data_IF_899247020295
#
_entry.id   IF_899247020295
#
_cell.length_a   1.000
_cell.length_b   1.000
_cell.length_c   1.000
_cell.angle_alpha   90.00
_cell.angle_beta   90.00
_cell.angle_gamma   90.00
#
_symmetry.space_group_name_H-M   'P 1'
#
loop_
_entity.id
_entity.type
_entity.pdbx_description
1 polymer ?
#
# COMPACT_ATOMS: atom_id res chain seq x y z
N UNK A 1 -3.36 -17.81 -7.27
CA UNK A 1 -3.73 -17.90 -5.60
C UNK A 1 -4.93 -17.48 -5.44
N UNK A 2 -5.20 -18.63 -5.11
CA UNK A 2 -6.87 -19.16 -4.42
C UNK A 2 -7.01 -17.90 -3.27
N UNK A 3 -8.46 -17.76 -3.15
CA UNK A 3 -8.96 -16.51 -2.04
C UNK A 3 -8.43 -15.50 -2.14
N UNK A 4 -7.83 -14.74 -3.02
CA UNK A 4 -7.22 -13.48 -3.32
C UNK A 4 -8.77 -12.74 -3.76
N UNK A 5 -9.12 -11.46 -3.09
CA UNK A 5 -10.03 -10.62 -3.65
C UNK A 5 -9.38 -9.01 -3.67
N UNK A 6 -9.97 -8.14 -4.29
CA UNK A 6 -9.62 -6.77 -4.79
C UNK A 6 -11.05 -6.15 -4.69
N UNK A 7 -11.20 -4.98 -4.03
CA UNK A 7 -12.08 -4.27 -4.37
C UNK A 7 -11.51 -2.92 -4.16
N UNK A 8 -12.19 -1.96 -4.93
CA UNK A 8 -12.10 -0.48 -5.04
C UNK A 8 -13.17 0.35 -4.98
N UNK A 9 -13.32 1.57 -4.26
CA UNK A 9 -14.48 2.31 -4.57
C UNK A 9 -13.61 4.32 -4.79
N UNK A 10 -14.51 4.97 -5.27
CA UNK A 10 -14.05 6.46 -4.95
C UNK A 10 -15.43 6.75 -3.67
N UNK A 11 -15.25 7.37 -3.18
CA UNK A 11 -16.14 8.61 -1.95
C UNK A 11 -17.14 9.38 -3.08
N UNK A 12 -18.62 9.86 -2.43
CA UNK A 12 -18.60 11.32 -2.94
C UNK A 12 -17.93 12.50 -2.64
N UNK A 13 -17.04 12.41 -1.53
CA UNK A 13 -15.78 13.48 -1.63
C UNK A 13 -14.86 13.21 -2.32
N UNK A 14 -14.93 12.18 -3.28
CA UNK A 14 -13.66 11.91 -4.07
C UNK A 14 -12.39 11.50 -3.11
N UNK A 15 -12.49 10.47 -2.08
CA UNK A 15 -11.66 9.83 -2.02
C UNK A 15 -11.43 8.48 -2.07
N UNK A 16 -10.28 8.19 -2.66
CA UNK A 16 -10.32 6.35 -2.79
C UNK A 16 -9.82 5.89 -1.90
N UNK A 17 -10.79 4.58 -2.01
CA UNK A 17 -10.63 3.52 -0.89
C UNK A 17 -9.82 2.08 -2.14
N UNK A 18 -9.16 1.23 -1.48
CA UNK A 18 -8.57 -0.06 -1.70
C UNK A 18 -8.34 -1.29 -1.04
N UNK A 19 -9.03 -1.99 -1.03
CA UNK A 19 -8.25 -3.47 -0.30
C UNK A 19 -7.50 -4.13 -1.23
N UNK A 20 -7.10 -5.26 -1.24
CA UNK A 20 -6.63 -6.02 -1.72
C UNK A 20 -5.73 -7.16 -0.42
N UNK A 21 -6.95 -8.60 -0.73
CA UNK A 21 -7.05 -9.04 0.42
C UNK A 21 -6.55 -10.67 -0.21
N UNK A 22 -5.51 -11.51 0.81
CA UNK A 22 -5.82 -13.13 0.40
C UNK A 22 -5.58 -13.84 1.91
N UNK A 23 -6.12 -14.92 1.42
CA UNK A 23 -6.39 -15.93 3.06
C UNK A 23 -5.11 -16.83 2.83
N UNK A 24 -4.02 -16.95 3.81
CA UNK A 24 -3.05 -17.58 4.18
C UNK A 24 -3.46 -19.07 4.87
N UNK A 25 -2.50 -20.07 4.25
CA UNK A 25 -2.21 -21.51 4.98
C UNK A 25 -1.69 -21.46 6.54
N UNK A 26 -1.04 -20.16 6.51
CA UNK A 26 -0.37 -19.80 7.99
C UNK A 26 0.38 -18.51 8.01
N UNK A 27 0.56 -17.91 9.17
CA UNK A 27 0.82 -16.77 9.19
C UNK A 27 2.59 -16.23 8.28
N UNK A 28 2.78 -15.21 7.45
CA UNK A 28 4.07 -14.73 7.22
C UNK A 28 4.82 -14.07 7.87
N UNK A 29 4.57 -13.50 8.91
CA UNK A 29 5.25 -13.09 10.21
C UNK A 29 4.76 -12.88 11.06
N UNK A 30 5.32 -12.87 12.39
CA UNK A 30 5.07 -12.82 13.77
C UNK A 30 4.18 -11.80 14.14
N UNK A 31 3.49 -12.65 15.01
CA UNK A 31 2.83 -11.34 15.72
C UNK A 31 3.09 -10.42 16.84
N UNK A 32 4.24 -9.32 16.48
CA UNK A 32 5.03 -8.51 16.97
C UNK A 32 5.42 -7.35 16.19
N UNK A 33 5.74 -6.09 17.04
CA UNK A 33 6.02 -5.17 16.15
C UNK A 33 7.12 -4.97 14.75
N UNK A 34 8.61 -5.83 15.34
CA UNK A 34 8.87 -6.58 14.09
C UNK A 34 7.99 -6.95 12.67
N UNK A 35 6.99 -7.75 13.19
CA UNK A 35 6.66 -8.68 12.27
C UNK A 35 5.80 -6.98 11.08
N UNK A 36 4.82 -6.35 12.10
CA UNK A 36 4.53 -5.37 11.04
C UNK A 36 5.36 -4.14 10.74
N UNK A 37 6.83 -4.36 11.07
CA UNK A 37 7.76 -3.41 10.32
C UNK A 37 8.15 -4.12 9.13
N UNK A 38 8.25 -5.43 9.22
CA UNK A 38 8.22 -6.41 7.73
C UNK A 38 6.90 -6.02 7.30
N UNK A 39 6.09 -6.23 7.22
CA UNK A 39 5.05 -5.83 6.31
C UNK A 39 4.92 -4.78 5.60
N UNK A 40 5.69 -3.61 6.63
CA UNK A 40 5.59 -2.02 5.81
C UNK A 40 7.30 -2.35 4.54
N UNK A 41 7.96 -2.70 5.13
CA UNK A 41 9.12 -2.78 4.56
C UNK A 41 8.99 -3.33 3.13
N UNK A 42 8.49 -4.40 3.34
CA UNK A 42 8.45 -5.50 2.35
C UNK A 42 7.95 -4.97 1.29
N UNK A 43 6.81 -4.33 1.44
CA UNK A 43 5.86 -3.65 0.26
C UNK A 43 6.20 -2.65 -0.49
N UNK A 44 7.08 -1.85 -0.03
CA UNK A 44 8.58 -0.48 -0.05
C UNK A 44 9.25 -0.86 -1.27
N UNK A 45 9.77 -2.23 -0.90
CA UNK A 45 10.99 -2.98 -1.61
C UNK A 45 9.87 -3.54 -2.94
N UNK A 46 8.82 -4.08 -2.34
CA UNK A 46 8.14 -4.44 -4.30
C UNK A 46 7.64 -2.94 -4.95
N UNK A 47 7.46 -2.23 -4.56
CA UNK A 47 7.27 -1.09 -5.14
C UNK A 47 8.14 -0.57 -5.68
N UNK A 48 9.13 -0.79 -5.41
CA UNK A 48 10.72 -0.19 -5.90
C UNK A 48 10.88 -0.92 -7.43
N UNK A 49 10.58 -3.00 -6.62
CA UNK A 49 10.83 -3.73 -7.98
C UNK A 49 9.84 -3.39 -8.89
N UNK A 50 8.40 -3.27 -9.16
CA UNK A 50 7.49 -3.15 -9.34
C UNK A 50 7.89 -2.32 -10.51
N UNK A 51 8.39 -1.28 -9.96
CA UNK A 51 8.56 0.22 -10.73
C UNK A 51 9.80 0.19 -11.62
N UNK A 52 10.42 -0.74 -11.56
CA UNK A 52 12.13 -0.85 -11.90
C UNK A 52 12.84 0.18 -11.40
N UNK A 53 12.62 0.46 -10.00
CA UNK A 53 13.88 1.54 -8.98
C UNK A 53 12.84 3.18 -9.95
N UNK A 54 12.18 3.32 -11.31
CA UNK A 54 11.62 4.59 -11.10
C UNK A 54 11.01 5.09 -10.24
N UNK A 55 10.17 4.51 -9.29
CA UNK A 55 10.23 4.94 -7.60
C UNK A 55 11.08 4.56 -6.19
N UNK A 56 11.62 5.47 -5.70
CA UNK A 56 12.32 5.02 -4.97
C UNK A 56 12.34 5.43 -2.96
N UNK A 57 12.30 4.48 -2.44
CA UNK A 57 11.70 4.81 -0.91
C UNK A 57 13.09 5.39 -0.73
N UNK A 58 12.67 6.83 0.48
CA UNK A 58 13.74 7.04 1.35
C UNK A 58 12.99 7.52 2.61
N UNK A 59 13.32 6.50 3.61
CA UNK A 59 13.57 6.83 4.87
C UNK A 59 14.35 8.10 5.54
N UNK A 60 13.63 8.93 6.41
CA UNK A 60 14.52 10.11 6.81
C UNK A 60 13.67 10.23 8.00
N UNK A 61 14.08 10.70 9.50
CA UNK A 61 13.79 11.28 10.93
C UNK A 61 12.39 10.55 11.16
N UNK A 62 12.31 8.83 10.96
CA UNK A 62 10.70 7.89 10.46
C UNK A 62 10.21 8.35 9.44
N UNK A 63 10.52 9.28 9.05
CA UNK A 63 9.29 9.04 7.75
C UNK A 63 9.46 8.68 6.52
N UNK A 64 8.69 8.28 5.57
CA UNK A 64 9.07 8.25 4.33
C UNK A 64 8.09 8.71 3.36
N UNK A 65 9.46 8.92 2.32
CA UNK A 65 9.12 9.59 1.00
C UNK A 65 9.64 8.33 -0.19
N UNK A 66 8.64 8.35 -1.20
CA UNK A 66 8.09 7.93 -2.52
C UNK A 66 9.04 8.99 -3.59
N UNK A 67 10.04 8.90 -3.97
CA UNK A 67 10.77 10.06 -4.89
C UNK A 67 10.82 9.33 -6.44
N UNK A 68 10.49 10.21 -7.45
CA UNK A 68 10.81 9.81 -8.56
C UNK A 68 12.49 10.01 -9.12
N UNK A 69 13.31 8.40 -9.19
CA UNK A 69 14.24 8.69 -9.96
C UNK A 69 15.35 8.23 -8.35
N UNK A 70 14.93 8.70 -6.97
CA UNK A 70 15.63 8.57 -5.96
C UNK A 70 15.63 9.98 -5.57
N UNK A 71 15.89 10.80 -6.63
CA UNK A 71 16.50 12.33 -6.44
C UNK A 71 15.61 13.35 -6.80
N UNK A 72 14.37 13.15 -7.15
CA UNK A 72 13.39 13.82 -7.74
C UNK A 72 12.12 13.98 -7.01
N UNK A 73 11.05 14.88 -6.99
CA UNK A 73 10.46 15.44 -6.11
C UNK A 73 9.59 13.87 -5.46
N UNK A 74 9.07 14.06 -4.48
CA UNK A 74 8.39 12.99 -3.60
C UNK A 74 6.93 12.90 -4.19
N UNK A 75 6.32 11.88 -5.02
CA UNK A 75 5.39 11.21 -5.37
C UNK A 75 4.24 11.28 -4.44
N UNK A 76 5.16 10.63 -3.03
CA UNK A 76 3.77 11.13 -2.12
C UNK A 76 5.25 10.86 -0.56
N UNK A 77 4.39 11.59 -0.01
CA UNK A 77 5.07 11.57 1.55
C UNK A 77 4.23 11.03 2.66
N UNK A 78 4.95 10.36 3.65
CA UNK A 78 4.43 9.53 4.75
C UNK A 78 4.71 10.22 5.66
N UNK A 79 4.16 10.12 7.19
CA UNK A 79 4.57 10.53 8.69
C UNK A 79 4.95 9.15 8.94
N UNK A 80 5.14 8.88 10.42
CA UNK A 80 5.59 7.91 11.24
C UNK A 80 4.92 6.79 11.25
N UNK A 81 5.56 5.55 10.84
CA UNK A 81 4.57 4.70 10.46
C UNK A 81 4.19 4.12 12.01
N UNK A 82 2.69 3.97 11.95
CA UNK A 82 1.81 3.36 13.52
C UNK A 82 2.13 1.73 13.26
N UNK A 83 2.59 1.60 14.10
CA UNK A 83 2.78 0.19 14.52
C UNK A 83 1.66 -0.55 15.21
N UNK A 84 0.88 -1.67 15.01
CA UNK A 84 0.22 -2.16 15.75
C UNK A 84 0.22 -3.70 16.15
N UNK A 85 0.51 -4.66 17.17
CA UNK A 85 0.62 -5.99 17.28
C UNK A 85 -0.04 -6.02 18.69
N UNK A 86 -0.85 -6.97 18.38
CA UNK A 86 -1.54 -7.71 18.80
C UNK A 86 -1.22 -9.64 18.60
N UNK A 87 -2.27 -10.66 19.77
CA UNK A 87 -1.85 -11.85 19.78
C UNK A 87 -2.32 -12.60 18.15
N UNK A 88 -2.89 -11.53 17.57
CA UNK A 88 -3.79 -12.50 16.35
C UNK A 88 -3.99 -10.97 15.27
N UNK A 89 -3.33 -9.95 15.49
CA UNK A 89 -3.05 -9.41 14.39
C UNK A 89 -2.21 -8.28 14.75
N UNK A 90 -1.38 -8.06 13.25
CA UNK A 90 -0.21 -6.90 13.32
C UNK A 90 -0.44 -6.27 12.06
N UNK A 91 0.23 -4.33 12.32
CA UNK A 91 -0.03 -3.95 11.04
C UNK A 91 0.46 -2.95 10.96
N UNK A 92 0.57 -2.42 9.89
CA UNK A 92 1.72 -1.36 9.95
C UNK A 92 1.17 -0.38 9.07
N UNK A 93 0.75 1.00 9.40
CA UNK A 93 -0.08 2.27 8.86
C UNK A 93 1.06 3.04 8.27
N UNK A 94 0.89 3.58 7.40
CA UNK A 94 2.10 5.10 6.87
C UNK A 94 0.28 6.21 6.35
N UNK A 95 0.45 6.87 8.13
CA UNK A 95 -0.59 8.08 7.35
C UNK A 95 0.05 9.08 5.69
N UNK A 96 -0.62 9.07 5.00
CA UNK A 96 -0.40 10.37 3.57
C UNK A 96 -0.53 11.51 4.20
N UNK A 97 0.70 12.45 4.32
CA UNK A 97 1.33 13.75 4.19
C UNK A 97 1.11 14.68 3.17
N UNK A 98 1.22 14.28 1.92
CA UNK A 98 1.18 14.75 0.77
C UNK A 98 2.25 14.45 -0.56
N UNK A 99 2.65 15.02 -1.48
CA UNK A 99 3.48 14.70 -2.44
C UNK A 99 2.78 15.10 -3.85
N UNK A 100 3.38 14.89 -5.03
CA UNK A 100 2.77 15.53 -6.56
C UNK A 100 1.45 14.71 -6.28
N UNK A 101 1.32 13.31 -5.91
CA UNK A 101 -0.08 12.65 -6.75
C UNK A 101 -1.19 12.49 -5.31
N UNK A 102 -0.36 13.17 -4.28
CA UNK A 102 -1.76 13.64 -3.26
C UNK A 102 -2.72 15.21 -3.44
N UNK A 103 -3.53 15.36 -3.67
CA UNK A 103 -4.13 16.43 -4.01
C UNK A 103 -4.29 17.41 -2.28
N UNK A 104 -4.42 16.40 -1.12
CA UNK A 104 -4.22 17.33 -0.17
C UNK A 104 -3.55 15.88 0.92
N UNK A 105 -2.55 16.84 2.04
CA UNK A 105 -2.62 15.30 3.15
C UNK A 105 -3.75 15.16 4.09
N UNK A 106 -3.98 13.44 3.60
CA UNK A 106 -5.23 12.98 3.72
C UNK A 106 -4.84 11.14 3.50
N UNK A 107 -5.76 10.64 4.43
CA UNK A 107 -5.82 9.07 4.18
C UNK A 107 -4.42 8.61 4.85
N UNK A 108 -4.62 7.12 4.55
CA UNK A 108 -3.30 6.56 4.85
C UNK A 108 -3.43 4.63 3.82
N UNK A 109 -1.70 4.62 4.25
CA UNK A 109 -1.57 2.74 3.42
C UNK A 109 -1.96 2.22 4.59
N UNK A 110 -2.15 0.79 4.87
CA UNK A 110 -1.91 -0.14 5.73
C UNK A 110 -1.51 -1.65 5.64
N UNK A 111 -1.01 -2.26 5.89
CA UNK A 111 -0.38 -3.53 5.83
C UNK A 111 -0.52 -4.57 7.12
N UNK A 112 -1.60 -5.23 6.81
CA UNK A 112 -2.02 -6.22 8.21
C UNK A 112 -1.94 -7.57 7.98
N UNK A 113 -1.74 -8.26 8.56
CA UNK A 113 -1.94 -9.45 9.23
C UNK A 113 -3.19 -9.92 10.11
N UNK A 114 -4.19 -10.60 9.69
CA UNK A 114 -5.19 -11.29 10.82
C UNK A 114 -5.47 -12.54 11.04
N UNK A 115 -5.54 -13.18 12.38
CA UNK A 115 -6.07 -14.22 12.74
C UNK A 115 -4.59 -15.44 12.83
N UNK A 116 -4.82 -16.05 13.26
CA UNK A 116 -3.95 -16.93 13.67
C UNK A 116 -3.50 -17.85 13.02
N UNK A 117 -4.71 -19.16 12.84
CA UNK A 117 -4.61 -19.93 12.38
C UNK A 117 -4.68 -20.21 10.54
N UNK A 118 -5.57 -19.30 10.17
CA UNK A 118 -5.98 -18.74 8.42
C UNK A 118 -5.66 -17.93 8.30
N UNK A 119 -4.73 -16.74 8.14
CA UNK A 119 -4.07 -15.78 8.41
C UNK A 119 -4.88 -14.99 7.29
N UNK A 120 -5.52 -13.49 7.12
CA UNK A 120 -5.65 -12.82 5.69
C UNK A 120 -4.63 -11.77 6.67
N UNK A 121 -3.91 -11.78 5.21
CA UNK A 121 -3.32 -10.56 4.58
C UNK A 121 -4.01 -9.94 3.50
N UNK A 122 -3.77 -8.55 4.50
CA UNK A 122 -4.43 -6.81 3.37
C UNK A 122 -3.59 -5.99 3.55
N UNK A 123 -3.78 -5.40 1.98
CA UNK A 123 -3.33 -4.31 2.01
C UNK A 123 -4.11 -3.19 1.79
N UNK A 124 -4.73 -2.10 2.43
CA UNK A 124 -5.49 -1.17 2.17
C UNK A 124 -5.11 0.03 2.24
N UNK A 125 -5.83 1.11 1.52
CA UNK A 125 -5.68 2.68 0.86
C UNK A 125 -6.99 2.99 1.70
N UNK A 126 -7.04 3.99 2.62
CA UNK A 126 -8.08 4.56 3.06
C UNK A 126 -8.14 6.52 2.78
N UNK A 127 -8.87 7.10 2.58
CA UNK A 127 -9.12 8.36 3.09
C UNK A 127 -7.84 9.43 1.56
N UNK A 128 -7.54 8.27 0.66
CA UNK A 128 -6.23 8.52 -0.39
C UNK A 128 -7.49 9.75 -1.34
N UNK A 129 -6.79 11.14 -1.34
CA UNK A 129 -7.33 12.15 -2.31
C UNK A 129 -6.23 12.02 -3.39
N UNK A 130 -6.39 11.37 -4.87
CA UNK A 130 -5.21 11.52 -5.97
C UNK A 130 -5.71 12.80 -6.12
N UNK A 131 -4.54 13.63 -6.61
CA UNK A 131 -4.27 14.72 -7.69
C UNK A 131 -5.07 14.60 -8.96
N UNK A 132 -4.94 13.29 -9.46
CA UNK A 132 -5.36 13.06 -10.72
C UNK A 132 -6.11 12.20 -10.87
N UNK A 133 -7.12 11.71 -10.27
CA UNK A 133 -8.49 11.14 -10.27
C UNK A 133 -9.51 11.82 -11.20
N UNK A 134 -10.30 11.15 -12.21
CA UNK A 134 -11.54 11.63 -13.00
C UNK A 134 -12.35 11.96 -11.77
N UNK A 135 -13.17 13.51 -11.69
CA UNK A 135 -13.85 13.97 -11.04
C UNK A 135 -15.41 12.94 -11.92
N UNK A 136 -15.88 11.64 -10.87
CA UNK A 136 -17.49 11.37 -11.73
C UNK A 136 -17.96 12.62 -12.24
N UNK A 137 -18.65 12.64 -13.85
CA UNK A 137 -19.21 13.55 -14.39
C UNK A 137 -18.87 14.07 -15.02
N UNK A 138 -16.96 14.23 -15.65
CA UNK A 138 -16.29 15.36 -16.19
C UNK A 138 -15.31 14.46 -17.57
N UNK A 139 -15.14 14.30 -18.53
CA UNK A 139 -14.87 13.71 -19.37
C UNK A 139 -12.86 14.47 -19.54
N UNK A 140 -11.94 13.78 -17.98
CA UNK A 140 -10.86 14.15 -17.91
C UNK A 140 -10.29 12.50 -18.21
N UNK A 141 -9.85 12.28 -19.40
CA UNK A 141 -9.42 11.03 -19.71
C UNK A 141 -7.93 11.17 -19.42
N UNK A 142 -7.30 11.77 -18.61
CA UNK A 142 -5.91 12.22 -17.95
C UNK A 142 -6.03 11.33 -17.11
N UNK A 143 -7.30 11.60 -15.98
CA UNK A 143 -7.56 11.11 -14.90
C UNK A 143 -8.34 9.90 -14.94
N UNK A 144 -8.65 9.28 -15.73
CA UNK A 144 -9.22 7.74 -16.01
C UNK A 144 -8.01 7.11 -15.95
N UNK A 145 -7.24 7.35 -17.23
CA UNK A 145 -6.02 6.68 -17.54
C UNK A 145 -4.94 6.65 -16.26
N UNK A 146 -4.84 7.54 -15.20
CA UNK A 146 -3.84 7.76 -14.53
C UNK A 146 -4.49 6.87 -13.65
N UNK A 147 -5.95 7.11 -13.06
CA UNK A 147 -6.45 5.65 -11.98
C UNK A 147 -6.50 4.19 -12.17
N UNK A 148 -6.56 4.21 -13.70
CA UNK A 148 -6.49 2.45 -14.32
C UNK A 148 -4.79 2.20 -14.42
N UNK A 149 -3.92 3.29 -14.92
CA UNK A 149 -2.64 2.55 -14.49
C UNK A 149 -2.23 2.61 -13.08
N UNK A 150 -2.69 3.19 -11.66
CA UNK A 150 -2.55 3.61 -10.98
C UNK A 150 -3.04 1.86 -10.05
N UNK A 151 -4.33 1.84 -10.54
CA UNK A 151 -5.19 0.27 -10.33
C UNK A 151 -3.89 -0.76 -10.45
N UNK A 152 -3.31 -0.84 -11.79
CA UNK A 152 -2.60 -2.22 -12.25
C UNK A 152 -1.30 -2.05 -11.66
N UNK A 153 -0.78 -0.89 -11.42
CA UNK A 153 0.64 -0.92 -11.08
C UNK A 153 0.30 -1.85 -9.65
N UNK A 154 -0.61 -0.90 -8.19
CA UNK A 154 -1.27 -0.99 -7.02
C UNK A 154 -1.74 -2.69 -7.12
N UNK A 155 -2.10 -3.29 -8.08
CA UNK A 155 -2.94 -4.97 -8.41
C UNK A 155 -0.90 -5.35 -8.39
N UNK A 156 -0.17 -4.91 -9.16
CA UNK A 156 0.87 -5.80 -9.17
C UNK A 156 2.04 -5.71 -8.12
N UNK A 157 1.92 -4.62 -7.24
CA UNK A 157 2.48 -4.75 -6.37
C UNK A 157 1.69 -5.07 -5.27
N UNK A 158 0.76 -5.60 -5.14
CA UNK A 158 0.36 -6.06 -3.81
C UNK A 158 0.26 -7.95 -4.15
N UNK A 159 0.27 -8.14 -5.59
CA UNK A 159 0.65 -9.57 -5.99
C UNK A 159 1.86 -9.90 -5.49
N UNK A 160 2.85 -8.84 -6.14
CA UNK A 160 4.55 -10.12 -5.74
C UNK A 160 4.31 -9.94 -4.49
N UNK A 161 4.19 -8.78 -3.44
CA UNK A 161 4.10 -8.64 -2.15
C UNK A 161 3.74 -9.39 -1.15
N UNK A 162 2.20 -10.09 -1.56
CA UNK A 162 1.98 -11.27 -1.01
C UNK A 162 2.65 -12.74 -1.23
N UNK A 163 3.18 -12.92 -2.82
CA UNK A 163 3.88 -14.20 -3.36
C UNK A 163 5.45 -14.25 -2.29
N UNK A 164 5.89 -12.64 -2.22
CA UNK A 164 7.16 -12.39 -1.37
C UNK A 164 7.33 -12.60 -0.23
N UNK A 165 6.58 -12.35 0.54
CA UNK A 165 5.70 -12.84 2.27
C UNK A 165 5.57 -14.76 2.22
N UNK A 166 5.19 -15.12 1.49
CA UNK A 166 4.30 -16.11 1.67
C UNK A 166 5.91 -17.40 1.07
N UNK A 167 6.62 -17.06 0.15
CA UNK A 167 7.93 -17.62 -0.49
C UNK A 167 9.20 -17.67 0.98
N UNK A 168 9.15 -15.94 1.58
CA UNK A 168 10.07 -16.36 2.40
C UNK A 168 9.58 -17.57 4.01
N UNK A 169 8.32 -17.86 4.41
CA UNK A 169 8.14 -18.55 4.74
C UNK A 169 7.93 -19.91 5.12
N UNK A 170 8.32 -20.82 3.68
CA UNK A 170 8.54 -22.17 3.03
C UNK A 170 9.92 -22.11 2.92
N UNK A 171 10.90 -21.31 3.67
CA UNK A 171 12.17 -21.06 3.86
C UNK A 171 12.33 -21.71 5.02
#
# INVERSE_FOLDING_TARGET
MKGWETWQRQTDNGAVESEQRVVLPAAVVDFSDAGAERLGSTYWLEVERVTMRLVRRRERDSSLELLVLGKGPPLLRFGPPKIEATEDRVACTYPIRGGLLARRPAGEISFAQLGGSQPVLRSTIRGFYPRLAAREGKSDWTGALYSHVQSRIHVAVSRRYFMRLISETGR
#
